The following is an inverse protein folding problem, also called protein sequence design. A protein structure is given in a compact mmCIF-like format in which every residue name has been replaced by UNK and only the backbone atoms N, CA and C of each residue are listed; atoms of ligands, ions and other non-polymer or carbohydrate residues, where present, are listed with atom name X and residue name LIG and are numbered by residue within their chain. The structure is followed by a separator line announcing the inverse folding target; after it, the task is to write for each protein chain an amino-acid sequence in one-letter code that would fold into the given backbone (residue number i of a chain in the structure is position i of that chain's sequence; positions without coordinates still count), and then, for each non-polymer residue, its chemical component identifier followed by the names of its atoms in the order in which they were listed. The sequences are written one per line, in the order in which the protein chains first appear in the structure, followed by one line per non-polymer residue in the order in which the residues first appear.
data_IF_093762573124
#
_entry.id   IF_093762573124
#
_cell.length_a   1.000
_cell.length_b   1.000
_cell.length_c   1.000
_cell.angle_alpha   90.00
_cell.angle_beta   90.00
_cell.angle_gamma   90.00
#
_symmetry.space_group_name_H-M   'P 1'
#
loop_
_entity.id
_entity.type
_entity.pdbx_description
1 polymer ?
#
# COMPACT_ATOMS: atom_id res chain seq x y z
N UNK A 1 6.14 0.50 24.38
CA UNK A 1 5.86 -0.60 24.64
C UNK A 1 5.46 -0.71 25.87
N UNK A 2 4.02 -1.23 26.23
CA UNK A 2 3.30 -1.11 27.34
C UNK A 2 3.45 -1.03 28.90
N UNK A 3 5.01 -1.34 28.75
CA UNK A 3 6.06 -0.94 30.28
C UNK A 3 6.83 0.15 29.76
N UNK A 4 6.69 1.26 29.48
CA UNK A 4 7.15 2.05 29.31
C UNK A 4 9.42 2.11 28.84
N UNK A 5 9.59 1.14 28.82
CA UNK A 5 10.48 0.68 28.09
C UNK A 5 11.44 1.50 26.41
N UNK A 6 11.79 2.21 26.55
CA UNK A 6 12.68 2.52 25.32
C UNK A 6 13.65 1.44 24.35
N UNK A 7 12.83 1.56 23.52
CA UNK A 7 13.70 0.18 22.50
C UNK A 7 14.20 1.01 21.22
N UNK A 8 15.32 1.03 21.72
CA UNK A 8 16.44 1.68 20.27
C UNK A 8 15.58 1.25 18.92
N UNK A 9 15.89 1.53 18.08
CA UNK A 9 15.44 0.76 16.14
C UNK A 9 16.27 1.35 15.63
N UNK A 10 17.32 0.36 15.10
CA UNK A 10 18.39 0.83 14.12
C UNK A 10 17.92 -0.03 13.09
N UNK A 11 18.38 0.65 11.82
CA UNK A 11 17.66 0.24 10.48
C UNK A 11 18.88 0.59 9.65
N UNK A 12 19.69 -0.74 9.29
CA UNK A 12 20.92 -0.81 8.49
C UNK A 12 20.41 -0.84 6.71
N UNK A 13 20.55 0.22 6.12
CA UNK A 13 20.04 0.47 4.98
C UNK A 13 21.40 0.70 3.81
N UNK A 14 21.44 -0.38 2.30
CA UNK A 14 22.35 -0.27 1.44
C UNK A 14 22.53 0.39 0.71
N UNK A 15 23.32 1.35 0.04
CA UNK A 15 23.29 2.25 -1.21
C UNK A 15 23.06 1.53 -2.31
N UNK A 16 22.04 1.21 -2.57
CA UNK A 16 21.97 0.59 -3.96
C UNK A 16 21.49 1.56 -5.27
N UNK A 17 21.51 2.75 -5.06
CA UNK A 17 21.54 3.90 -5.78
C UNK A 17 22.76 4.08 -6.27
N UNK A 18 24.00 3.58 -5.71
CA UNK A 18 25.36 3.65 -5.98
C UNK A 18 25.78 2.02 -6.50
N UNK A 19 25.00 1.10 -6.43
CA UNK A 19 25.89 0.08 -7.26
C UNK A 19 25.49 0.20 -9.21
N UNK A 20 26.87 -0.61 -9.52
CA UNK A 20 27.29 -0.55 -10.58
C UNK A 20 26.26 -1.23 -11.73
N UNK A 21 25.84 -0.81 -12.56
CA UNK A 21 25.10 -1.98 -13.44
C UNK A 21 23.88 -1.82 -12.97
N UNK A 22 23.35 -1.10 -11.86
CA UNK A 22 21.47 -0.98 -11.32
C UNK A 22 21.13 -1.16 -12.68
N UNK A 23 21.20 -0.16 -14.35
CA UNK A 23 20.20 -0.73 -14.85
C UNK A 23 20.06 -1.95 -15.86
N UNK A 24 20.69 -3.13 -15.52
CA UNK A 24 20.81 -4.30 -16.04
C UNK A 24 19.83 -5.44 -14.90
N UNK A 25 19.36 -4.68 -13.42
CA UNK A 25 19.24 -5.24 -12.61
C UNK A 25 17.68 -5.17 -12.66
N UNK A 26 16.45 -6.68 -12.92
CA UNK A 26 15.67 -6.06 -12.61
C UNK A 26 15.08 -5.75 -11.52
N UNK A 27 13.60 -5.18 -11.26
CA UNK A 27 13.65 -4.08 -10.09
C UNK A 27 12.01 -4.59 -10.09
N UNK A 28 11.14 -4.80 -10.56
CA UNK A 28 9.85 -4.69 -11.02
C UNK A 28 9.53 -5.43 -9.96
N UNK A 29 8.32 -5.20 -8.82
CA UNK A 29 7.85 -6.04 -7.62
C UNK A 29 6.20 -5.54 -7.75
N UNK A 30 5.45 -6.32 -8.37
CA UNK A 30 4.19 -5.57 -8.12
C UNK A 30 3.44 -5.42 -6.70
N UNK A 31 2.64 -4.80 -6.40
CA UNK A 31 1.85 -4.63 -5.17
C UNK A 31 0.72 -4.37 -5.87
N UNK A 32 -0.50 -4.66 -4.67
CA UNK A 32 -2.05 -5.32 -5.28
C UNK A 32 -2.99 -3.74 -5.64
N UNK A 33 -3.44 -3.71 -6.67
CA UNK A 33 -4.02 -2.71 -6.87
C UNK A 33 -5.02 -2.25 -6.00
N UNK A 34 -5.60 -0.85 -6.24
CA UNK A 34 -6.80 -0.47 -4.82
C UNK A 34 -7.67 -1.09 -5.34
N UNK A 35 -8.38 -0.97 -6.53
CA UNK A 35 -9.67 -1.82 -7.46
C UNK A 35 -9.60 -3.23 -6.74
N UNK A 36 -8.81 -3.85 -6.88
CA UNK A 36 -8.58 -5.25 -6.67
C UNK A 36 -9.00 -5.56 -4.97
N UNK A 37 -8.01 -4.69 -4.31
CA UNK A 37 -8.21 -4.74 -2.66
C UNK A 37 -10.20 -4.52 -2.44
N UNK A 38 -10.51 -3.87 -3.23
CA UNK A 38 -11.75 -3.57 -2.94
C UNK A 38 -12.83 -4.75 -3.42
N UNK A 39 -12.69 -5.18 -4.31
CA UNK A 39 -13.48 -6.51 -4.95
C UNK A 39 -13.06 -7.50 -3.83
N UNK A 40 -11.90 -7.89 -3.57
CA UNK A 40 -11.38 -8.77 -2.42
C UNK A 40 -12.65 -8.52 -0.89
N UNK A 41 -12.05 -7.21 -0.57
CA UNK A 41 -13.22 -6.77 0.70
C UNK A 41 -14.72 -7.22 0.53
N UNK A 42 -14.99 -6.47 -0.59
CA UNK A 42 -16.54 -6.98 -1.02
C UNK A 42 -16.68 -8.45 -1.18
N UNK A 43 -15.90 -9.13 -1.50
CA UNK A 43 -16.48 -10.61 -1.26
C UNK A 43 -16.13 -11.00 -0.34
N UNK A 44 -15.43 -10.66 0.61
CA UNK A 44 -15.62 -11.06 2.08
C UNK A 44 -16.51 -10.79 2.73
N UNK A 45 -17.29 -9.22 2.40
CA UNK A 45 -18.56 -9.40 3.46
C UNK A 45 -19.44 -10.16 2.41
N UNK A 46 -19.37 -9.93 1.38
CA UNK A 46 -20.48 -11.37 0.74
C UNK A 46 -20.54 -12.40 1.26
N UNK A 47 -19.03 -12.80 1.42
CA UNK A 47 -19.19 -14.41 1.68
C UNK A 47 -19.29 -14.59 3.73
N UNK A 48 -19.05 -13.16 4.27
CA UNK A 48 -18.95 -13.81 5.88
C UNK A 48 -17.56 -14.15 6.20
N UNK A 49 -16.91 -14.01 4.58
CA UNK A 49 -15.17 -14.44 5.27
C UNK A 49 -14.33 -13.39 6.11
N UNK A 50 -13.48 -14.03 6.73
CA UNK A 50 -12.61 -13.17 7.53
C UNK A 50 -11.34 -12.63 6.55
N UNK A 51 -11.22 -11.16 6.91
CA UNK A 51 -9.97 -10.65 6.13
C UNK A 51 -8.86 -10.70 7.08
N UNK A 52 -7.72 -11.60 7.14
CA UNK A 52 -6.31 -10.99 7.77
C UNK A 52 -5.81 -10.33 7.31
N UNK A 53 -5.17 -9.04 8.24
CA UNK A 53 -4.14 -8.35 7.47
C UNK A 53 -2.52 -9.13 8.37
N UNK A 54 -1.71 -9.10 7.86
CA UNK A 54 -0.11 -9.60 8.32
C UNK A 54 0.81 -9.22 8.03
N UNK A 55 1.91 -8.00 8.26
CA UNK A 55 2.84 -7.75 8.57
C UNK A 55 4.52 -9.06 8.44
N UNK A 56 5.05 -9.37 7.29
CA UNK A 56 6.61 -9.98 7.58
C UNK A 56 7.32 -9.31 7.75
N UNK A 57 7.85 -9.60 8.83
CA UNK A 57 8.80 -8.72 9.64
C UNK A 57 10.24 -8.89 8.79
N UNK A 58 10.88 -7.86 8.70
CA UNK A 58 12.17 -7.83 8.23
C UNK A 58 12.11 -8.59 7.04
N UNK A 59 10.81 -8.72 5.91
CA UNK A 59 10.80 -9.08 4.86
C UNK A 59 12.02 -9.29 3.68
N UNK A 60 12.77 -8.83 3.41
CA UNK A 60 14.13 -8.69 2.72
C UNK A 60 15.20 -9.45 3.30
N UNK A 61 14.91 -9.67 4.55
CA UNK A 61 16.13 -10.58 5.25
C UNK A 61 15.64 -12.31 5.21
N UNK A 62 14.46 -12.20 4.84
CA UNK A 62 13.98 -13.85 4.56
C UNK A 62 13.49 -14.15 3.17
N UNK A 63 13.92 -13.22 2.38
CA UNK A 63 14.41 -13.83 0.81
C UNK A 63 15.01 -15.45 0.95
N UNK A 64 15.30 -16.09 -0.17
CA UNK A 64 15.82 -17.15 -0.74
C UNK A 64 17.53 -16.48 -1.15
N UNK A 65 18.22 -17.36 -1.12
CA UNK A 65 19.93 -16.46 -1.13
C UNK A 65 19.86 -15.72 -2.58
N UNK A 66 20.85 -14.55 -2.46
CA UNK A 66 20.90 -13.74 -3.73
C UNK A 66 21.27 -14.34 -4.90
N UNK A 67 20.82 -14.38 -6.26
CA UNK A 67 21.46 -14.83 -7.35
C UNK A 67 22.65 -14.28 -8.23
N UNK A 68 22.88 -12.96 -7.38
CA UNK A 68 24.23 -12.54 -7.53
C UNK A 68 24.83 -12.38 -6.55
N UNK A 69 26.58 -12.08 -6.78
CA UNK A 69 27.37 -11.37 -5.36
C UNK A 69 27.72 -10.04 -5.53
N UNK A 70 26.74 -9.64 -3.72
CA UNK A 70 26.59 -8.13 -3.89
C UNK A 70 27.60 -7.90 -2.39
N UNK A 71 28.80 -7.18 -3.24
CA UNK A 71 29.89 -6.75 -2.05
C UNK A 71 29.49 -5.29 -1.44
N UNK A 72 29.20 -4.87 0.08
CA UNK A 72 29.27 -3.93 0.79
C UNK A 72 30.12 -3.65 1.59
N UNK A 73 30.40 -2.33 1.45
CA UNK A 73 31.80 -1.21 2.65
C UNK A 73 30.75 -1.09 3.83
N UNK A 74 31.41 -1.82 4.66
CA UNK A 74 30.88 -1.71 6.09
C UNK A 74 30.73 -0.92 6.86
N UNK A 75 29.45 -0.10 7.65
CA UNK A 75 29.59 1.20 8.30
C UNK A 75 30.76 1.20 9.16
N UNK A 76 31.39 2.41 9.56
CA UNK A 76 32.31 2.95 10.55
C UNK A 76 31.86 2.37 11.93
N UNK A 77 30.44 2.03 12.33
CA UNK A 77 30.43 1.76 13.46
C UNK A 77 30.35 0.06 13.88
N UNK A 78 30.86 -0.64 12.60
CA UNK A 78 30.77 -2.12 12.17
C UNK A 78 32.11 -2.72 13.07
N UNK A 79 32.94 -1.97 13.16
CA UNK A 79 34.09 -1.98 13.48
C UNK A 79 34.86 -3.41 12.98
N UNK A 80 34.72 -3.21 11.69
CA UNK A 80 35.33 -4.17 10.46
C UNK A 80 36.85 -3.83 10.05
N UNK A 81 37.71 -4.29 9.90
CA UNK A 81 39.38 -3.93 9.30
C UNK A 81 39.11 -3.47 8.22
N UNK A 82 39.76 -2.41 7.96
CA UNK A 82 39.79 -1.43 6.89
C UNK A 82 40.52 -2.29 5.78
N UNK A 83 39.66 -2.23 4.70
CA UNK A 83 40.09 -3.16 3.53
C UNK A 83 39.14 -4.26 3.24
N UNK A 84 38.42 -4.28 4.37
CA UNK A 84 37.25 -5.77 4.17
C UNK A 84 36.09 -5.45 3.80
N UNK A 85 35.22 -5.90 3.45
CA UNK A 85 33.91 -6.27 2.50
C UNK A 85 33.05 -7.12 3.13
N UNK A 86 31.63 -6.99 3.42
CA UNK A 86 30.69 -7.89 3.62
C UNK A 86 30.06 -8.27 2.60
N UNK A 87 29.98 -9.51 2.08
CA UNK A 87 29.45 -10.07 1.17
C UNK A 87 27.63 -10.96 1.51
N UNK A 88 26.93 -10.54 0.64
CA UNK A 88 25.25 -10.33 1.29
C UNK A 88 25.66 -11.56 0.77
N UNK A 89 24.71 -12.26 1.75
CA UNK A 89 23.98 -13.77 1.44
C UNK A 89 22.37 -13.39 0.74
N UNK A 90 21.60 -12.50 1.27
CA UNK A 90 20.37 -12.64 1.14
C UNK A 90 20.16 -10.76 0.58
N UNK A 91 18.94 -10.67 0.34
CA UNK A 91 18.06 -9.64 -0.06
C UNK A 91 18.39 -8.50 2.03
N UNK A 92 18.97 -7.02 1.18
CA UNK A 92 18.97 -6.16 2.64
C UNK A 92 17.62 -5.01 1.83
N UNK A 93 17.72 -4.48 2.84
CA UNK A 93 16.72 -2.59 2.96
C UNK A 93 17.59 -1.93 2.20
N UNK A 94 17.36 -1.18 1.05
CA UNK A 94 17.92 -0.55 0.02
C UNK A 94 18.71 -1.00 -0.96
N UNK A 95 18.91 -2.40 -1.03
CA UNK A 95 19.20 -2.75 -2.44
C UNK A 95 18.13 -2.61 -3.38
N UNK A 96 18.09 -2.57 -4.93
CA UNK A 96 17.37 -2.18 -5.52
C UNK A 96 16.44 -3.08 -5.90
N UNK A 97 17.00 -4.47 -5.99
CA UNK A 97 15.99 -5.86 -6.32
C UNK A 97 15.30 -6.52 -4.99
N UNK A 98 15.87 -5.73 -3.87
CA UNK A 98 15.15 -6.70 -2.73
C UNK A 98 13.40 -6.40 -2.84
N UNK A 99 12.66 -5.90 -3.33
CA UNK A 99 11.17 -5.78 -3.33
C UNK A 99 11.11 -6.92 -4.49
N UNK A 100 11.46 -6.57 -5.47
CA UNK A 100 11.59 -8.16 -6.35
C UNK A 100 11.55 -9.51 -5.70
N UNK A 101 13.08 -9.42 -5.30
CA UNK A 101 13.77 -10.78 -4.60
C UNK A 101 12.47 -11.70 -3.73
N UNK A 102 11.81 -10.28 -2.74
CA UNK A 102 10.72 -11.04 -1.74
C UNK A 102 9.53 -11.25 -2.33
N UNK A 103 9.15 -10.45 -3.53
CA UNK A 103 7.80 -10.99 -4.06
C UNK A 103 7.98 -12.11 -4.91
N UNK A 104 8.99 -12.68 -5.52
CA UNK A 104 8.92 -13.85 -5.95
C UNK A 104 9.11 -14.85 -5.13
N UNK A 105 9.68 -15.13 -4.21
CA UNK A 105 9.64 -15.69 -3.09
C UNK A 105 8.25 -16.22 -1.84
N UNK A 106 7.94 -14.72 -1.99
CA UNK A 106 6.31 -15.16 -1.24
C UNK A 106 5.70 -15.03 -2.42
N UNK A 107 5.38 -15.36 -3.73
CA UNK A 107 4.80 -15.59 -4.60
C UNK A 107 4.65 -17.15 -4.78
N UNK A 108 6.01 -17.36 -5.28
CA UNK A 108 6.64 -18.99 -5.12
C UNK A 108 5.84 -19.97 -3.98
N UNK A 109 5.94 -19.35 -2.41
CA UNK A 109 4.75 -19.87 -1.81
C UNK A 109 4.40 -20.22 -1.48
N UNK A 110 3.33 -19.20 -1.96
CA UNK A 110 1.63 -18.91 -2.32
C UNK A 110 1.44 -19.83 -3.48
N UNK A 111 1.99 -20.07 -4.50
CA UNK A 111 1.49 -20.81 -5.58
C UNK A 111 2.19 -22.55 -5.21
N UNK A 112 3.05 -22.77 -4.63
CA UNK A 112 3.20 -23.97 -3.93
C UNK A 112 2.55 -24.65 -2.74
N UNK A 113 1.67 -23.87 -1.81
CA UNK A 113 0.18 -23.53 -1.45
C UNK A 113 -0.85 -24.22 -2.59
N UNK A 114 -0.81 -23.97 -3.97
CA UNK A 114 -1.95 -23.55 -4.21
C UNK A 114 -2.58 -22.47 -5.23
N UNK A 115 -2.37 -21.52 -4.59
CA UNK A 115 -2.82 -20.11 -5.13
C UNK A 115 -2.52 -19.80 -6.82
N UNK A 116 -2.81 -19.38 -7.45
CA UNK A 116 -2.62 -18.83 -8.87
C UNK A 116 -2.50 -17.11 -8.83
N UNK A 117 -1.64 -16.62 -9.52
CA UNK A 117 -1.99 -15.29 -9.63
C UNK A 117 -2.84 -14.74 -10.92
N UNK A 118 -3.36 -13.59 -10.64
CA UNK A 118 -4.22 -12.94 -11.60
C UNK A 118 -3.95 -12.47 -12.19
N UNK A 119 -4.27 -12.50 -13.67
CA UNK A 119 -3.64 -11.98 -14.80
C UNK A 119 -3.52 -10.33 -14.85
N UNK A 120 -4.60 -9.79 -14.67
CA UNK A 120 -4.29 -8.47 -14.24
C UNK A 120 -4.25 -7.63 -13.20
N UNK A 121 -3.64 -8.30 -12.14
CA UNK A 121 -2.63 -7.66 -11.30
C UNK A 121 -1.93 -8.79 -10.61
N UNK A 122 -0.73 -9.15 -11.14
CA UNK A 122 0.18 -10.06 -10.12
C UNK A 122 0.27 -9.94 -8.90
N UNK A 123 0.08 -8.95 -8.31
CA UNK A 123 0.20 -9.26 -6.56
C UNK A 123 -1.18 -9.85 -5.84
N UNK A 124 -2.13 -10.21 -6.71
CA UNK A 124 -3.33 -10.56 -6.17
C UNK A 124 -3.30 -12.22 -6.79
N UNK A 125 -3.83 -13.07 -5.47
CA UNK A 125 -3.44 -14.54 -6.28
C UNK A 125 -4.98 -14.97 -5.35
N UNK A 126 -5.71 -15.54 -5.79
CA UNK A 126 -6.73 -16.82 -5.83
C UNK A 126 -5.97 -18.39 -5.57
N UNK A 127 -6.86 -18.99 -4.34
CA UNK A 127 -7.37 -20.60 -4.74
C UNK A 127 -8.76 -21.10 -4.84
N UNK A 128 -8.75 -21.72 -5.47
CA UNK A 128 -10.11 -22.61 -6.04
C UNK A 128 -10.50 -23.80 -5.69
N UNK A 129 -11.18 -24.36 -5.13
CA UNK A 129 -11.58 -26.02 -5.09
C UNK A 129 -12.70 -26.38 -6.32
N UNK A 130 -12.29 -27.22 -7.06
CA UNK A 130 -12.84 -27.16 -8.24
C UNK A 130 -12.90 -26.21 -9.03
N UNK A 131 -14.12 -25.16 -8.96
CA UNK A 131 -14.52 -24.18 -9.80
C UNK A 131 -14.95 -22.98 -8.61
N UNK A 132 -14.62 -23.24 -7.22
CA UNK A 132 -15.44 -22.45 -6.58
C UNK A 132 -14.40 -21.53 -6.02
N UNK A 133 -14.38 -20.20 -5.60
CA UNK A 133 -12.98 -19.45 -5.58
C UNK A 133 -13.38 -19.81 -3.53
N UNK A 134 -11.88 -20.01 -3.06
CA UNK A 134 -11.76 -20.57 -1.73
C UNK A 134 -11.46 -19.31 -0.64
N UNK A 135 -10.20 -19.18 -1.55
CA UNK A 135 -9.51 -17.62 -1.18
C UNK A 135 -8.70 -16.77 -2.16
N UNK A 136 -8.97 -15.43 -0.97
CA UNK A 136 -7.75 -14.19 -2.14
C UNK A 136 -6.91 -13.85 -1.22
N UNK A 137 -5.22 -13.85 -1.89
CA UNK A 137 -4.80 -13.57 -0.98
C UNK A 137 -3.63 -12.21 -1.84
N UNK A 138 -3.61 -10.92 -1.07
CA UNK A 138 -2.48 -10.32 -2.43
C UNK A 138 -1.89 -9.25 -1.08
N UNK A 139 -0.42 -8.74 -1.48
CA UNK A 139 0.64 -8.82 -1.19
C UNK A 139 0.71 -7.05 -1.28
N UNK A 140 1.42 -6.55 -0.63
CA UNK A 140 2.48 -5.38 -1.08
C UNK A 140 3.61 -5.04 0.06
N UNK A 141 4.65 -5.68 -0.67
CA UNK A 141 5.90 -5.61 -0.38
C UNK A 141 5.62 -6.75 0.78
N UNK A 142 6.06 -6.31 2.36
CA UNK A 142 5.83 -6.63 3.32
C UNK A 142 4.53 -7.01 3.90
N UNK A 143 3.70 -6.20 3.73
CA UNK A 143 2.20 -6.14 4.08
C UNK A 143 1.23 -7.35 3.21
N UNK A 144 0.87 -8.08 4.01
CA UNK A 144 -0.10 -9.20 3.35
C UNK A 144 -1.74 -8.65 3.49
N UNK A 145 -2.34 -9.49 2.76
CA UNK A 145 -4.05 -9.61 3.49
C UNK A 145 -4.49 -10.99 2.53
N UNK A 146 -5.60 -11.52 3.33
CA UNK A 146 -6.15 -12.93 2.88
C UNK A 146 -7.62 -12.92 3.45
N UNK A 147 -8.38 -12.99 2.14
CA UNK A 147 -9.93 -13.49 2.59
C UNK A 147 -9.75 -14.95 2.10
N UNK A 148 -10.68 -15.19 3.31
CA UNK A 148 -11.15 -16.55 3.41
C UNK A 148 -12.15 -17.39 4.41
N UNK A 149 -12.69 -18.11 4.50
CA UNK A 149 -13.17 -18.77 5.33
C UNK A 149 -12.19 -18.86 6.82
N UNK A 150 -12.96 -18.78 8.07
CA UNK A 150 -11.85 -18.82 9.27
C UNK A 150 -11.08 -19.91 8.92
N UNK A 151 -11.06 -21.52 8.95
CA UNK A 151 -10.34 -22.40 8.80
C UNK A 151 -9.10 -22.38 8.16
N UNK A 152 -9.98 -22.11 6.73
CA UNK A 152 -8.99 -21.93 5.46
C UNK A 152 -7.74 -20.54 5.90
N UNK A 153 -8.09 -19.32 6.59
CA UNK A 153 -7.12 -18.53 6.87
C UNK A 153 -6.39 -19.13 7.94
N UNK A 154 -6.85 -19.76 9.23
CA UNK A 154 -5.59 -20.61 9.90
C UNK A 154 -4.87 -21.25 9.42
N UNK A 155 -4.99 -22.68 8.02
CA UNK A 155 -4.59 -23.16 7.22
C UNK A 155 -3.31 -22.46 6.50
N UNK A 156 -3.66 -22.02 6.12
CA UNK A 156 -3.09 -20.14 4.92
C UNK A 156 -1.64 -19.92 5.99
N UNK A 157 -2.14 -19.35 6.94
CA UNK A 157 -1.24 -18.66 8.29
C UNK A 157 -0.23 -19.64 8.30
N UNK A 158 -0.79 -21.03 8.70
CA UNK A 158 0.22 -22.50 9.48
C UNK A 158 1.16 -22.16 8.24
N UNK A 159 0.42 -22.54 7.11
CA UNK A 159 1.22 -22.87 6.19
C UNK A 159 2.39 -21.73 5.89
N UNK A 160 2.10 -20.20 5.49
CA UNK A 160 2.81 -19.54 5.71
C UNK A 160 3.86 -19.08 6.96
N UNK A 161 3.21 -19.06 8.21
CA UNK A 161 4.56 -18.80 8.97
C UNK A 161 5.59 -19.95 8.80
N UNK A 162 5.39 -21.57 8.68
CA UNK A 162 6.63 -21.92 8.42
C UNK A 162 7.51 -21.48 7.29
N UNK A 163 7.49 -20.40 6.57
CA UNK A 163 8.43 -19.95 5.70
C UNK A 163 8.79 -18.23 5.57
N UNK A 164 7.69 -17.82 6.49
CA UNK A 164 7.78 -16.65 6.62
C UNK A 164 7.88 -16.22 8.30
N UNK A 165 9.24 -15.31 8.80
CA UNK A 165 8.50 -14.75 10.55
C UNK A 165 6.99 -13.67 10.03
N UNK A 166 6.26 -13.96 10.94
CA UNK A 166 4.93 -12.86 10.86
C UNK A 166 5.41 -11.57 11.83
N UNK A 167 5.09 -10.40 11.74
CA UNK A 167 5.72 -9.71 13.22
C UNK A 167 3.49 -9.92 13.81
N UNK A 168 3.15 -9.05 12.81
CA UNK A 168 1.89 -8.64 13.50
C UNK A 168 0.60 -9.61 12.45
N UNK A 169 -0.33 -10.56 12.95
CA UNK A 169 -1.41 -10.85 12.10
C UNK A 169 -2.32 -10.70 12.69
N UNK A 170 -3.63 -9.97 12.23
CA UNK A 170 -4.99 -9.18 12.77
C UNK A 170 -5.98 -9.52 11.75
N UNK A 171 -7.18 -9.87 12.37
CA UNK A 171 -8.37 -9.40 11.68
C UNK A 171 -8.81 -7.95 11.95
N UNK A 172 -10.20 -7.38 11.46
CA UNK A 172 -10.67 -6.71 11.37
C UNK A 172 -11.07 -6.33 13.07
N UNK A 173 -10.39 -5.33 14.01
CA UNK A 173 -10.29 -4.00 13.38
C UNK A 173 -9.00 -3.87 12.90
N UNK A 174 -8.03 -3.91 11.76
CA UNK A 174 -6.52 -3.73 11.39
C UNK A 174 -6.35 -2.81 10.24
N UNK A 175 -5.51 -2.51 10.08
CA UNK A 175 -4.42 -1.22 9.06
C UNK A 175 -3.70 -2.25 7.87
N UNK A 176 -4.21 -1.59 7.21
CA UNK A 176 -3.53 -2.22 5.86
C UNK A 176 -3.24 -1.04 4.49
N UNK A 177 -2.28 -0.96 4.21
CA UNK A 177 -1.80 0.26 3.37
C UNK A 177 -2.20 1.64 3.70
N UNK A 178 -2.25 1.78 4.63
CA UNK A 178 -2.88 3.17 5.71
C UNK A 178 -4.11 3.36 5.48
N UNK A 179 -5.04 2.29 5.59
CA UNK A 179 -6.63 1.81 5.51
C UNK A 179 -6.47 1.48 6.90
N UNK A 180 -7.53 1.51 7.81
CA UNK A 180 -7.99 1.12 8.57
C UNK A 180 -9.05 0.48 7.94
N UNK A 181 -9.14 -1.08 8.43
CA UNK A 181 -10.42 -1.70 7.83
C UNK A 181 -11.09 -2.14 9.42
N UNK A 182 -12.22 -2.22 9.21
CA UNK A 182 -13.36 -2.40 10.16
C UNK A 182 -14.44 -3.32 9.90
N UNK A 183 -14.96 -4.28 10.68
CA UNK A 183 -16.32 -4.46 9.83
C UNK A 183 -17.48 -4.37 11.06
N UNK A 184 -18.48 -4.52 10.17
CA UNK A 184 -19.63 -4.16 10.67
C UNK A 184 -20.91 -4.78 9.96
N UNK A 185 -21.43 -6.23 11.58
CA UNK A 185 -21.86 -7.40 10.80
C UNK A 185 -21.43 -7.86 9.76
N UNK A 186 -21.79 -7.79 8.23
CA UNK A 186 -21.43 -8.20 6.86
C UNK A 186 -20.74 -7.24 6.35
N UNK A 187 -20.97 -6.06 6.56
CA UNK A 187 -20.35 -4.68 5.95
C UNK A 187 -18.80 -4.71 6.31
N UNK A 188 -17.83 -4.26 5.40
CA UNK A 188 -16.10 -3.79 5.58
C UNK A 188 -16.37 -2.40 5.55
N UNK A 189 -15.61 -1.78 5.92
CA UNK A 189 -15.65 -0.03 6.32
C UNK A 189 -13.79 -0.45 6.06
N UNK A 190 -13.55 0.95 5.29
CA UNK A 190 -12.69 1.44 4.48
C UNK A 190 -12.64 3.07 5.41
N UNK A 191 -11.86 3.19 6.22
CA UNK A 191 -11.61 4.91 6.16
C UNK A 191 -9.48 5.29 6.40
N UNK A 192 -9.60 6.47 6.40
CA UNK A 192 -8.29 7.11 6.32
C UNK A 192 -7.73 8.31 7.73
N UNK A 193 -8.77 8.06 8.98
CA UNK A 193 -9.06 8.97 9.48
C UNK A 193 -7.42 9.48 10.07
N UNK A 194 -6.61 8.53 10.47
CA UNK A 194 -5.11 9.17 10.77
C UNK A 194 -4.42 9.95 10.12
N UNK A 195 -4.56 9.42 8.07
CA UNK A 195 -3.81 10.11 7.92
C UNK A 195 -5.03 11.73 7.52
N UNK A 196 -6.16 11.52 7.42
CA UNK A 196 -6.91 13.03 7.37
C UNK A 196 -6.63 13.60 8.49
N UNK A 197 -6.17 13.32 9.81
CA UNK A 197 -5.89 14.02 11.29
C UNK A 197 -4.61 14.56 10.89
N UNK A 198 -3.72 13.95 9.81
CA UNK A 198 -2.15 14.80 10.02
C UNK A 198 -2.07 15.39 8.37
N UNK A 199 -2.87 15.72 8.00
CA UNK A 199 -3.08 16.81 6.64
C UNK A 199 -2.92 18.24 7.64
N UNK A 200 -2.42 18.97 7.07
CA UNK A 200 -1.74 20.23 7.24
C UNK A 200 -1.95 21.17 6.26
N UNK A 201 -2.73 22.30 6.55
CA UNK A 201 -3.53 23.56 5.88
C UNK A 201 -2.42 24.55 5.67
N UNK A 202 -1.82 24.30 5.03
CA UNK A 202 -0.79 25.70 5.06
C UNK A 202 -0.76 27.03 5.22
N UNK A 203 0.31 27.76 5.49
CA UNK A 203 -0.21 29.64 6.05
C UNK A 203 -0.27 29.68 3.87
N UNK A 204 -0.71 30.89 4.23
CA UNK A 204 -0.93 31.54 2.90
C UNK A 204 -1.03 33.18 3.02
N UNK A 205 -0.55 33.29 4.10
CA UNK A 205 -0.78 34.96 4.50
C UNK A 205 0.82 35.54 3.35
N UNK A 206 1.78 34.95 2.66
CA UNK A 206 2.35 35.51 1.30
C UNK A 206 1.86 35.69 0.62
N UNK A 207 0.48 35.33 -0.34
CA UNK A 207 -0.35 35.21 -1.23
C UNK A 207 -1.35 36.59 -1.12
N UNK A 208 -1.30 37.27 -0.31
CA UNK A 208 -2.26 38.43 -0.23
C UNK A 208 -2.57 39.29 -0.76
N UNK A 209 -0.98 39.91 -2.02
CA UNK A 209 -1.51 40.50 -2.79
C UNK A 209 -0.73 39.55 -4.28
N UNK A 210 -1.27 38.37 -4.34
CA UNK A 210 -1.66 37.84 -5.41
C UNK A 210 -2.85 37.51 -6.05
N UNK A 211 -3.21 37.85 -7.06
CA UNK A 211 -4.29 37.51 -7.34
C UNK A 211 -5.02 36.24 -7.82
N UNK A 212 -6.34 36.29 -7.68
CA UNK A 212 -7.10 35.10 -7.62
C UNK A 212 -6.87 34.28 -8.62
N UNK A 213 -7.05 34.46 -9.71
CA UNK A 213 -6.52 33.91 -11.41
C UNK A 213 -4.91 33.81 -11.25
N UNK A 214 -4.17 35.06 -11.31
CA UNK A 214 -2.54 34.29 -11.24
C UNK A 214 -2.25 33.05 -10.85
N UNK A 215 -1.35 32.90 -11.86
CA UNK A 215 -0.33 31.73 -11.48
C UNK A 215 0.95 31.91 -9.66
N UNK A 216 0.46 30.85 -9.26
CA UNK A 216 0.81 30.86 -7.99
C UNK A 216 2.65 30.98 -8.21
N UNK A 217 3.41 31.42 -7.21
CA UNK A 217 4.85 31.21 -7.38
C UNK A 217 5.22 30.16 -6.93
N UNK A 218 6.67 29.72 -7.50
CA UNK A 218 6.91 27.97 -7.47
C UNK A 218 6.74 27.63 -6.12
N UNK A 219 7.21 28.04 -4.91
CA UNK A 219 6.96 28.01 -3.90
C UNK A 219 5.61 26.98 -3.25
N UNK A 220 4.74 27.96 -4.01
CA UNK A 220 2.95 27.60 -3.85
C UNK A 220 2.83 26.47 -4.69
N UNK A 221 2.93 26.85 -6.01
CA UNK A 221 2.81 25.51 -6.90
C UNK A 221 3.65 23.92 -6.43
N UNK A 222 4.65 23.90 -5.62
CA UNK A 222 5.05 22.92 -4.88
C UNK A 222 3.92 22.61 -3.74
N UNK A 223 3.62 23.01 -2.96
CA UNK A 223 2.68 23.07 -1.84
C UNK A 223 1.31 22.44 -2.65
N UNK A 224 0.69 23.16 -3.80
CA UNK A 224 -0.53 22.79 -4.51
C UNK A 224 -0.44 21.56 -4.87
N UNK A 225 0.65 21.25 -5.79
CA UNK A 225 0.75 19.62 -5.80
C UNK A 225 1.04 18.40 -4.68
N UNK A 226 1.73 18.74 -3.27
CA UNK A 226 1.29 18.10 -2.25
C UNK A 226 -0.08 18.09 -1.94
N UNK A 227 -0.88 19.34 -1.66
CA UNK A 227 -2.03 19.27 -1.39
C UNK A 227 -3.24 18.52 -2.20
N UNK A 228 -2.98 18.69 -3.79
CA UNK A 228 -3.56 18.04 -4.87
C UNK A 228 -3.18 16.15 -4.83
N UNK A 229 -2.05 15.90 -4.50
CA UNK A 229 -1.71 14.68 -4.85
C UNK A 229 -2.55 13.89 -3.43
N UNK A 230 -2.24 14.11 -2.38
CA UNK A 230 -2.97 13.82 -0.92
C UNK A 230 -4.22 13.57 -0.90
N UNK A 231 -5.18 14.74 -1.34
CA UNK A 231 -6.59 14.42 -1.88
C UNK A 231 -6.86 13.84 -2.91
N UNK A 232 -5.96 13.53 -3.96
CA UNK A 232 -5.91 12.41 -4.90
C UNK A 232 -6.03 11.12 -4.08
N UNK A 233 -4.67 11.01 -3.81
CA UNK A 233 -4.32 9.35 -2.99
C UNK A 233 -5.57 9.16 -2.09
N UNK A 234 -6.34 10.33 -1.53
CA UNK A 234 -7.54 9.79 -0.16
C UNK A 234 -8.44 9.32 -0.99
N UNK A 235 -9.17 10.55 -1.90
CA UNK A 235 -10.13 9.97 -2.94
C UNK A 235 -10.15 8.78 -3.51
N UNK A 236 -8.81 8.10 -4.27
CA UNK A 236 -9.09 6.57 -4.50
C UNK A 236 -8.72 5.80 -3.45
N UNK A 237 -8.95 6.27 -2.35
CA UNK A 237 -8.46 5.00 -1.47
C UNK A 237 -10.39 4.89 -0.55
N UNK A 238 -10.10 5.51 0.24
CA UNK A 238 -11.62 5.87 0.93
C UNK A 238 -12.30 7.19 0.69
N UNK A 239 -12.50 7.80 0.09
CA UNK A 239 -13.06 8.89 -0.33
C UNK A 239 -13.48 9.58 -1.79
N UNK A 240 -14.32 8.34 -2.39
CA UNK A 240 -14.52 8.68 -3.60
C UNK A 240 -15.89 9.85 -3.69
N UNK A 241 -16.20 10.27 -2.77
CA UNK A 241 -17.17 11.66 -2.73
C UNK A 241 -16.27 12.98 -3.27
N UNK A 242 -15.04 12.62 -3.19
CA UNK A 242 -14.29 13.77 -3.14
C UNK A 242 -13.39 13.89 -5.04
N UNK A 243 -13.49 12.73 -5.58
CA UNK A 243 -12.69 11.94 -6.67
C UNK A 243 -12.74 13.25 -7.96
N UNK A 244 -13.76 13.55 -8.30
CA UNK A 244 -13.95 14.55 -8.85
C UNK A 244 -13.08 15.78 -8.67
N UNK A 245 -13.68 16.69 -7.82
CA UNK A 245 -12.80 17.82 -7.42
C UNK A 245 -11.18 17.44 -7.06
N UNK A 246 -10.74 16.35 -6.91
CA UNK A 246 -9.01 15.97 -6.67
C UNK A 246 -8.98 15.91 -8.55
N UNK A 247 -9.15 15.21 -9.24
CA UNK A 247 -9.02 14.73 -10.36
C UNK A 247 -8.86 16.60 -11.33
N UNK A 248 -9.79 17.66 -10.62
CA UNK A 248 -9.34 18.58 -11.74
C UNK A 248 -8.56 19.88 -10.73
N UNK A 249 -8.01 19.33 -10.06
CA UNK A 249 -6.89 19.87 -9.26
C UNK A 249 -5.89 19.26 -9.53
N UNK A 250 -5.40 18.09 -9.54
CA UNK A 250 -4.58 17.03 -10.47
C UNK A 250 -4.25 18.14 -11.86
N UNK A 251 -5.07 17.96 -12.83
CA UNK A 251 -5.05 18.72 -14.06
C UNK A 251 -4.11 20.00 -13.64
N UNK A 252 -4.04 20.55 -13.13
CA UNK A 252 -3.45 22.03 -12.73
C UNK A 252 -1.85 21.88 -12.29
N UNK A 253 -1.11 20.80 -12.03
CA UNK A 253 -0.21 20.61 -11.23
C UNK A 253 1.32 21.53 -11.48
N UNK A 254 1.05 22.05 -12.73
CA UNK A 254 2.26 22.99 -13.60
C UNK A 254 1.32 24.52 -13.87
N UNK A 255 0.52 24.54 -13.30
CA UNK A 255 -0.55 26.18 -13.40
C UNK A 255 -1.55 26.38 -13.14
N UNK A 256 -1.11 25.90 -11.72
CA UNK A 256 -1.94 26.02 -10.48
C UNK A 256 -2.41 27.73 -9.94
N UNK A 257 -3.14 28.63 -9.66
CA UNK A 257 -3.59 30.05 -9.65
C UNK A 257 -3.89 30.05 -8.09
N UNK A 258 -3.81 30.79 -7.38
CA UNK A 258 -4.65 31.24 -6.07
C UNK A 258 -5.53 30.89 -5.88
N UNK A 259 -6.60 30.62 -6.46
CA UNK A 259 -8.57 29.81 -6.78
C UNK A 259 -7.99 28.27 -6.21
N UNK A 260 -7.34 27.77 -7.46
CA UNK A 260 -6.92 26.23 -7.58
C UNK A 260 -6.49 25.86 -5.84
N UNK A 261 -5.25 26.63 -4.95
CA UNK A 261 -4.80 26.45 -4.32
C UNK A 261 -5.84 26.73 -2.65
N UNK A 262 -6.70 27.47 -3.04
CA UNK A 262 -7.84 28.12 -2.26
C UNK A 262 -9.07 26.88 -2.51
N UNK A 263 -9.18 26.22 -3.40
CA UNK A 263 -10.07 25.15 -3.82
C UNK A 263 -9.77 24.05 -2.81
N UNK A 264 -8.23 23.67 -3.36
CA UNK A 264 -7.81 22.37 -2.34
C UNK A 264 -7.94 22.31 -1.04
N UNK A 265 -7.61 23.78 -0.30
CA UNK A 265 -7.34 24.13 1.17
C UNK A 265 -8.69 23.81 1.70
N UNK A 266 -9.58 24.25 1.04
CA UNK A 266 -11.13 23.86 1.57
C UNK A 266 -11.87 22.83 0.94
N UNK A 267 -10.91 21.71 0.53
CA UNK A 267 -11.60 20.44 0.47
C UNK A 267 -10.58 19.57 1.37
N UNK A 268 -9.64 20.10 2.19
CA UNK A 268 -8.38 19.26 3.01
C UNK A 268 -9.92 19.81 4.48
N UNK A 269 -9.93 20.88 4.29
CA UNK A 269 -11.41 21.43 5.31
C UNK A 269 -12.50 20.59 5.84
N UNK A 270 -13.47 20.47 4.29
CA UNK A 270 -14.56 19.55 4.08
C UNK A 270 -14.16 17.76 4.83
N UNK A 271 -13.29 17.49 4.21
CA UNK A 271 -12.34 16.26 4.44
C UNK A 271 -12.50 15.69 6.13
N UNK A 272 -11.53 17.14 6.69
CA UNK A 272 -11.20 17.04 7.95
C UNK A 272 -13.06 17.12 9.37
N UNK A 273 -13.97 18.05 8.70
CA UNK A 273 -15.05 18.01 8.87
C UNK A 273 -15.80 16.93 9.11
N UNK A 274 -15.87 16.11 7.84
CA UNK A 274 -16.61 15.26 7.18
C UNK A 274 -16.40 13.65 7.49
N UNK A 275 -16.29 13.27 8.75
CA UNK A 275 -15.75 11.80 8.91
C UNK A 275 -16.59 11.52 7.79
N UNK A 276 -15.76 10.37 6.95
CA UNK A 276 -17.09 9.46 5.89
C UNK A 276 -16.08 8.60 5.98
N UNK A 277 -16.65 6.81 6.24
CA UNK A 277 -16.70 6.03 5.75
C UNK A 277 -16.76 5.58 4.33
N UNK A 278 -15.79 4.36 3.50
CA UNK A 278 -16.34 4.07 2.23
C UNK A 278 -16.48 2.43 2.67
N UNK A 279 -17.87 2.38 2.74
CA UNK A 279 -18.86 1.39 2.93
C UNK A 279 -18.28 0.16 1.61
N UNK A 280 -18.10 -1.08 2.15
CA UNK A 280 -18.31 -2.54 1.06
C UNK A 280 -18.93 -3.07 1.81
N UNK A 281 -20.58 -2.84 1.11
CA UNK A 281 -21.84 -3.93 1.26
C UNK A 281 -21.63 -5.26 1.61
N UNK A 282 -22.49 -6.53 1.21
CA UNK A 282 -22.81 -7.52 1.59
C UNK A 282 -23.66 -7.28 0.33
N UNK A 283 -23.42 -7.81 -0.97
CA UNK A 283 -24.21 -7.36 -1.66
C UNK A 283 -24.78 -8.76 -2.40
N UNK A 284 -24.60 -9.53 -1.66
CA UNK A 284 -25.15 -11.34 -1.57
C UNK A 284 -25.00 -12.22 -2.63
N UNK A 285 -24.95 -13.79 -3.21
CA UNK A 285 -24.31 -14.46 -3.59
C UNK A 285 -23.33 -13.98 -4.95
N UNK A 286 -22.43 -13.95 -4.92
CA UNK A 286 -21.34 -13.97 -5.98
C UNK A 286 -21.49 -14.50 -7.34
N UNK A 287 -22.41 -15.27 -7.26
CA UNK A 287 -22.85 -16.12 -8.68
C UNK A 287 -24.03 -15.37 -9.45
N UNK A 288 -24.77 -14.03 -8.42
CA UNK A 288 -25.80 -13.42 -8.84
C UNK A 288 -24.87 -12.57 -8.97
N UNK A 289 -23.89 -11.91 -9.32
CA UNK A 289 -23.29 -10.45 -9.36
C UNK A 289 -23.09 -10.42 -10.83
N UNK A 290 -23.84 -8.95 -11.08
CA UNK A 290 -23.83 -8.44 -12.75
C UNK A 290 -22.51 -7.31 -12.24
N UNK A 291 -21.36 -7.42 -13.63
CA UNK A 291 -20.64 -6.66 -13.70
C UNK A 291 -20.99 -5.34 -14.66
N UNK A 292 -21.26 -3.90 -14.40
CA UNK A 292 -21.65 -3.16 -15.27
C UNK A 292 -20.44 -2.02 -15.37
N UNK A 293 -20.47 -1.93 -16.40
CA UNK A 293 -18.69 -0.95 -17.40
C UNK A 293 -19.60 0.17 -17.68
N UNK A 294 -19.48 1.48 -17.00
CA UNK A 294 -19.75 2.63 -17.83
C UNK A 294 -18.36 3.26 -18.58
N UNK A 295 -18.48 3.39 -19.38
CA UNK A 295 -17.54 4.11 -19.91
C UNK A 295 -17.59 6.07 -20.62
N UNK A 296 -16.82 6.51 -20.34
CA UNK A 296 -17.27 7.99 -21.27
C UNK A 296 -16.51 7.97 -22.32
N UNK A 297 -16.55 8.46 -23.67
CA UNK A 297 -15.91 8.36 -24.91
C UNK A 297 -15.20 9.96 -24.70
N UNK A 298 -14.64 10.38 -24.12
CA UNK A 298 -13.78 11.73 -24.36
C UNK A 298 -13.20 11.64 -26.01
N UNK A 299 -13.66 12.42 -26.60
CA UNK A 299 -13.16 13.12 -27.96
C UNK A 299 -11.93 13.83 -27.77
#
# INVERSE_FOLDING_TARGET
DEEGQVTRKARLTMRGDHEKNKHMIPTDSPTVNKVTLKIMLTIAASKGWEVRCSDISRAFLQTESLSRTVRVVPPPEANVPRGKVWRLKRAAYGLIDSSRGFFLNHAAKLKKYGFEALKMDPAAFILKSKQDLTAVSAAHVDDTVTVTDKKKSDEIQDYMSKHFKYGESKNPPCRYLGSNITRIDNDIMLNQDHYVDNLEIPDTSELCNVKRDEILPQKFQTIFRSLASKLNMLAMTSRPDIMFDSKVLTTKYGSATKRDLVKAIKMIRKVKEEATNLTLPDIGDIKDWILVGITDASN
#
